data_IF_979496175697
#
_entry.id   IF_979496175697
#
_cell.length_a   1.000
_cell.length_b   1.000
_cell.length_c   1.000
_cell.angle_alpha   90.00
_cell.angle_beta   90.00
_cell.angle_gamma   90.00
#
_symmetry.space_group_name_H-M   'P 1'
#
loop_
_entity.id
_entity.type
_entity.pdbx_description
1 polymer ?
#
# COMPACT_ATOMS: atom_id res chain seq x y z
N UNK A 1 23.96 6.45 -11.98
CA UNK A 1 22.81 6.14 -12.88
C UNK A 1 21.33 5.72 -11.46
N UNK A 2 20.22 6.05 -12.03
CA UNK A 2 18.91 5.88 -11.37
C UNK A 2 18.36 4.54 -11.89
N UNK A 3 18.67 3.26 -11.41
CA UNK A 3 17.94 2.14 -11.95
C UNK A 3 16.85 2.38 -11.11
N UNK A 4 15.43 2.36 -11.88
CA UNK A 4 14.40 1.77 -11.32
C UNK A 4 13.95 0.04 -10.79
N UNK A 5 14.23 -0.15 -9.52
CA UNK A 5 13.74 -0.78 -8.69
C UNK A 5 12.75 -1.58 -9.44
N UNK A 6 12.98 -2.60 -10.52
CA UNK A 6 11.59 -3.25 -11.31
C UNK A 6 12.08 -4.80 -11.41
N UNK A 7 12.87 -5.35 -10.29
CA UNK A 7 13.22 -7.16 -9.87
C UNK A 7 12.54 -7.10 -8.40
N UNK A 8 12.07 -8.44 -8.36
CA UNK A 8 11.80 -8.29 -7.02
C UNK A 8 12.04 -8.17 -5.64
N UNK A 9 11.83 -6.86 -5.36
CA UNK A 9 12.53 -5.96 -4.07
C UNK A 9 12.27 -6.90 -2.81
N UNK A 10 13.61 -7.46 -2.32
CA UNK A 10 13.95 -8.62 -0.94
C UNK A 10 12.96 -7.47 0.66
N UNK A 11 12.48 -8.06 1.41
CA UNK A 11 11.75 -7.53 2.30
C UNK A 11 12.65 -6.81 2.77
N UNK A 12 14.15 -7.10 3.33
CA UNK A 12 14.26 -5.48 3.62
C UNK A 12 14.57 -4.41 2.81
N UNK A 13 14.98 -4.14 1.21
CA UNK A 13 14.28 -3.43 0.35
C UNK A 13 13.32 -2.35 0.65
N UNK A 14 12.44 -3.29 0.93
CA UNK A 14 10.95 -2.90 0.77
C UNK A 14 10.31 -2.74 2.24
N UNK A 15 11.22 -3.03 3.06
CA UNK A 15 10.91 -2.50 4.61
C UNK A 15 11.68 -1.00 4.76
N UNK A 16 12.46 -0.68 4.00
CA UNK A 16 13.64 0.59 3.95
C UNK A 16 12.61 1.64 3.19
N UNK A 17 12.14 1.10 2.29
CA UNK A 17 11.30 1.93 1.26
C UNK A 17 10.17 2.04 1.93
N UNK A 18 9.44 1.74 2.75
CA UNK A 18 8.00 1.92 3.67
C UNK A 18 8.71 2.63 4.73
N UNK A 19 9.69 2.34 5.34
CA UNK A 19 10.41 3.31 6.26
C UNK A 19 10.64 4.73 5.93
N UNK A 20 11.44 4.91 4.63
CA UNK A 20 11.19 6.34 4.03
C UNK A 20 10.34 6.51 3.63
N UNK A 21 9.10 6.30 2.91
CA UNK A 21 7.86 6.80 2.86
C UNK A 21 7.31 7.14 4.49
N UNK A 22 7.30 6.32 5.57
CA UNK A 22 6.69 6.69 6.65
C UNK A 22 7.16 7.85 7.25
N UNK A 23 8.70 8.39 6.98
CA UNK A 23 9.34 9.08 8.17
C UNK A 23 9.14 10.38 7.01
N UNK A 24 8.90 10.41 5.79
CA UNK A 24 8.76 11.78 4.79
C UNK A 24 7.67 12.23 4.97
N UNK A 25 6.22 11.15 5.21
CA UNK A 25 4.55 11.25 5.11
C UNK A 25 4.67 11.86 6.73
N UNK A 26 5.17 11.31 7.49
CA UNK A 26 4.46 11.28 8.70
C UNK A 26 5.16 11.40 9.88
N UNK A 27 6.70 12.12 9.65
CA UNK A 27 8.08 11.91 10.65
C UNK A 27 7.80 12.99 11.40
N UNK A 28 6.79 13.90 11.36
CA UNK A 28 6.84 15.46 11.90
C UNK A 28 5.60 15.32 13.21
N UNK A 29 4.74 13.67 12.70
CA UNK A 29 3.37 13.54 13.48
C UNK A 29 3.59 13.08 15.03
N UNK A 30 2.94 13.41 16.14
CA UNK A 30 3.41 12.42 17.24
C UNK A 30 2.92 11.30 17.29
N UNK A 31 3.62 10.73 18.66
CA UNK A 31 3.16 8.84 18.73
C UNK A 31 1.92 8.75 18.49
N UNK A 32 0.83 9.28 19.01
CA UNK A 32 -0.23 9.17 19.07
C UNK A 32 -0.96 9.02 17.94
N UNK A 33 -0.20 9.82 17.17
CA UNK A 33 -0.95 9.67 16.07
C UNK A 33 -0.46 8.99 14.87
N UNK A 34 0.74 8.07 15.35
CA UNK A 34 0.93 6.96 14.38
C UNK A 34 0.20 6.21 15.03
N UNK A 35 -0.33 5.70 16.09
CA UNK A 35 -1.32 4.76 16.49
C UNK A 35 -2.56 4.56 15.82
N UNK A 36 -3.02 5.68 14.99
CA UNK A 36 -4.27 5.79 14.12
C UNK A 36 -3.72 5.51 12.92
N UNK A 37 -2.41 5.36 12.59
CA UNK A 37 -2.47 5.14 11.19
C UNK A 37 -2.31 3.17 11.34
N UNK A 38 -3.11 3.16 9.39
CA UNK A 38 -2.65 1.85 9.44
C UNK A 38 -1.98 1.80 8.06
N UNK A 39 -0.74 0.75 8.13
CA UNK A 39 -0.14 0.48 6.74
C UNK A 39 -0.44 -0.85 6.35
N UNK A 40 -0.81 -0.80 5.37
CA UNK A 40 -1.82 -2.15 4.61
C UNK A 40 -0.32 -2.42 3.53
N UNK A 41 0.30 -3.98 4.05
CA UNK A 41 0.70 -4.93 2.75
C UNK A 41 0.88 -6.60 2.95
N UNK A 42 0.83 -6.77 1.90
CA UNK A 42 0.17 -8.23 1.72
C UNK A 42 1.01 -8.96 2.45
N UNK A 43 2.53 -9.06 2.34
CA UNK A 43 3.48 -9.79 2.83
C UNK A 43 3.76 -9.21 4.46
N UNK A 44 2.87 -8.34 5.19
CA UNK A 44 3.32 -7.78 6.45
C UNK A 44 3.62 -8.83 7.50
N UNK A 45 3.33 -9.69 7.61
CA UNK A 45 3.88 -10.93 7.87
C UNK A 45 5.47 -11.19 8.17
N UNK A 46 5.96 -11.00 7.15
CA UNK A 46 7.02 -11.46 7.10
C UNK A 46 8.02 -10.08 6.81
N UNK A 47 7.57 -8.72 6.67
CA UNK A 47 8.50 -7.48 6.65
C UNK A 47 8.53 -7.31 8.00
N UNK A 48 7.14 -7.19 9.07
CA UNK A 48 7.32 -7.24 10.17
C UNK A 48 7.95 -8.19 11.52
N UNK A 49 8.79 -9.42 10.68
CA UNK A 49 9.28 -10.30 11.31
C UNK A 49 10.82 -9.87 11.58
N UNK A 50 11.16 -9.37 10.16
CA UNK A 50 12.46 -9.27 9.82
C UNK A 50 13.28 -8.32 11.49
N UNK A 51 14.54 -9.09 11.64
CA UNK A 51 15.43 -8.53 13.10
C UNK A 51 15.31 -6.94 13.09
N UNK A 52 15.37 -6.36 12.25
CA UNK A 52 15.14 -4.97 12.33
C UNK A 52 13.85 -4.08 12.90
N UNK A 53 13.03 -4.91 12.63
CA UNK A 53 11.80 -4.65 13.38
C UNK A 53 11.20 -4.95 14.77
N UNK A 54 12.15 -5.09 14.88
CA UNK A 54 11.86 -5.99 16.31
C UNK A 54 12.59 -5.09 17.64
N UNK A 55 14.34 -4.15 17.67
CA UNK A 55 14.82 -3.64 18.16
C UNK A 55 14.17 -2.08 17.88
N UNK A 56 14.45 -0.99 18.61
CA UNK A 56 14.47 0.64 18.71
C UNK A 56 14.85 0.65 17.24
N UNK A 57 14.53 1.88 16.32
CA UNK A 57 15.07 1.84 15.11
C UNK A 57 16.32 2.97 15.62
N UNK A 58 17.48 3.22 14.74
CA UNK A 58 18.35 3.96 14.94
C UNK A 58 18.33 5.41 14.35
N UNK A 59 17.43 6.33 14.78
CA UNK A 59 16.77 7.36 14.74
C UNK A 59 16.60 7.85 15.66
N UNK A 60 16.43 9.12 15.51
CA UNK A 60 16.45 10.11 16.85
C UNK A 60 15.10 10.01 17.31
N UNK A 61 15.01 10.41 18.43
CA UNK A 61 13.54 10.74 19.82
C UNK A 61 12.47 9.96 19.20
N UNK A 62 11.45 10.33 18.97
CA UNK A 62 10.49 9.24 18.92
C UNK A 62 10.42 8.25 17.85
N UNK A 63 10.97 9.38 16.97
CA UNK A 63 11.27 8.37 15.39
C UNK A 63 11.56 6.48 15.44
N UNK A 64 12.26 6.40 16.54
CA UNK A 64 12.48 4.83 17.10
C UNK A 64 11.56 3.87 16.72
N UNK A 65 10.32 4.89 17.54
CA UNK A 65 9.27 4.02 17.08
C UNK A 65 8.22 3.69 15.92
N UNK A 66 8.42 4.51 15.19
CA UNK A 66 7.37 5.08 14.25
C UNK A 66 7.02 3.46 13.73
N UNK A 67 8.12 2.54 13.96
CA UNK A 67 7.35 1.14 13.27
C UNK A 67 6.54 0.69 14.00
N UNK A 68 7.46 0.16 15.70
CA UNK A 68 6.43 -0.36 16.22
C UNK A 68 5.24 0.19 16.66
N UNK A 69 4.79 1.47 16.57
CA UNK A 69 3.23 1.70 17.26
C UNK A 69 2.75 2.31 15.61
N UNK A 70 2.71 2.11 14.69
CA UNK A 70 1.82 1.88 13.49
C UNK A 70 1.24 0.92 13.38
N UNK A 71 -0.17 0.71 13.31
CA UNK A 71 -0.87 -0.22 13.15
C UNK A 71 -0.73 -0.98 11.74
N UNK A 72 -0.80 -2.48 11.48
CA UNK A 72 0.02 -3.22 9.98
C UNK A 72 -1.27 -4.12 9.91
N UNK A 73 -1.78 -3.83 9.08
CA UNK A 73 -3.03 -4.75 8.31
C UNK A 73 -2.32 -5.89 7.20
N UNK A 74 -2.67 -6.68 6.85
CA UNK A 74 -2.59 -7.50 5.56
C UNK A 74 -4.39 -7.14 4.23
N UNK A 75 -3.88 -6.75 3.29
CA UNK A 75 -5.30 -6.80 2.42
C UNK A 75 -6.61 -8.42 2.68
N UNK A 76 -7.62 -8.27 2.79
CA UNK A 76 -8.71 -8.71 2.86
C UNK A 76 -8.58 -9.60 1.98
N UNK A 77 -8.00 -9.64 0.48
CA UNK A 77 -7.99 -10.89 -0.51
C UNK A 77 -6.72 -11.84 0.52
N UNK A 78 -5.64 -11.11 0.04
CA UNK A 78 -4.30 -12.03 0.64
C UNK A 78 -4.58 -12.67 2.27
N UNK A 79 -5.33 -12.03 3.04
CA UNK A 79 -5.52 -12.61 4.45
C UNK A 79 -6.41 -13.91 4.66
N UNK A 80 -7.56 -14.18 3.22
CA UNK A 80 -8.21 -15.11 2.99
C UNK A 80 -7.59 -16.13 2.85
N UNK A 81 -6.47 -16.13 1.80
CA UNK A 81 -4.87 -17.22 2.00
C UNK A 81 -4.30 -17.64 2.75
N UNK A 82 -4.08 -16.64 3.57
CA UNK A 82 -3.09 -16.75 5.09
C UNK A 82 -3.61 -18.10 6.21
N UNK A 83 -2.02 -19.12 5.45
CA UNK A 83 -2.26 -20.12 6.37
C UNK A 83 -1.59 -19.79 8.18
N UNK A 84 -1.06 -18.94 8.26
CA UNK A 84 -0.52 -18.81 10.20
C UNK A 84 -2.17 -18.02 10.57
N UNK A 85 -2.89 -18.47 11.64
CA UNK A 85 -3.72 -18.33 12.80
C UNK A 85 -3.18 -17.08 13.55
N UNK A 86 -1.83 -16.37 13.95
CA UNK A 86 -1.44 -15.59 14.25
C UNK A 86 -1.38 -14.78 13.76
N UNK A 87 -1.30 -14.77 12.37
CA UNK A 87 -1.17 -13.77 11.27
C UNK A 87 -2.33 -13.19 11.03
N UNK A 88 -3.53 -13.88 10.96
CA UNK A 88 -4.54 -13.46 10.85
C UNK A 88 -5.45 -12.38 12.08
N UNK A 89 -4.93 -13.02 13.35
CA UNK A 89 -5.00 -12.78 14.65
C UNK A 89 -4.42 -10.62 14.71
N UNK A 90 -3.05 -10.90 14.45
CA UNK A 90 -2.31 -9.61 14.51
C UNK A 90 -3.04 -8.90 13.49
N UNK A 91 -2.81 -8.85 12.34
CA UNK A 91 -2.75 -8.30 10.61
C UNK A 91 -3.99 -8.37 9.99
N UNK A 92 -5.45 -8.36 10.71
CA UNK A 92 -6.76 -8.35 10.50
C UNK A 92 -7.02 -7.12 10.02
N UNK A 93 -7.54 -7.25 8.60
CA UNK A 93 -8.20 -6.04 7.99
C UNK A 93 -9.11 -5.66 8.60
N UNK A 94 -10.29 -6.15 9.62
CA UNK A 94 -11.37 -6.14 10.00
C UNK A 94 -11.25 -4.95 10.75
N UNK A 95 -10.20 -4.76 11.40
CA UNK A 95 -9.96 -3.71 12.96
C UNK A 95 -9.91 -2.33 11.92
N UNK A 96 -9.77 -2.61 10.85
CA UNK A 96 -9.25 -1.07 9.95
C UNK A 96 -10.90 -0.30 10.14
N UNK A 97 -11.62 -1.54 9.34
CA UNK A 97 -13.08 -1.61 9.03
C UNK A 97 -14.19 -1.10 10.19
N UNK A 98 -13.59 -1.82 11.80
CA UNK A 98 -14.65 -0.87 12.50
C UNK A 98 -14.40 0.00 12.68
N UNK A 99 -13.45 0.88 12.64
CA UNK A 99 -12.93 2.16 12.83
C UNK A 99 -13.25 3.02 11.07
N UNK A 100 -13.14 2.31 10.21
CA UNK A 100 -12.96 3.23 9.00
C UNK A 100 -13.63 2.24 7.73
N UNK A 101 -14.65 2.53 7.97
CA UNK A 101 -15.97 1.41 7.22
C UNK A 101 -15.90 1.04 5.64
N UNK A 102 -15.37 2.63 5.13
CA UNK A 102 -15.34 3.22 3.77
C UNK A 102 -14.05 2.80 3.31
N UNK A 103 -13.03 2.48 4.02
CA UNK A 103 -11.37 2.37 3.63
C UNK A 103 -11.27 1.23 2.52
N UNK A 104 -10.69 1.29 1.50
CA UNK A 104 -10.66 0.69 0.46
C UNK A 104 -9.60 -0.32 0.90
N UNK A 105 -9.16 -1.37 1.37
CA UNK A 105 -8.20 -2.07 1.73
C UNK A 105 -7.56 -3.26 0.35
N UNK A 106 -7.85 -3.02 -0.58
CA UNK A 106 -7.78 -3.67 -1.87
C UNK A 106 -7.61 -2.49 -2.95
N UNK A 107 -7.28 -1.31 -2.50
CA UNK A 107 -7.00 -0.27 -3.43
C UNK A 107 -5.38 -0.13 -4.63
N UNK A 108 -4.75 -1.06 -3.86
CA UNK A 108 -3.40 -1.56 -4.63
C UNK A 108 -3.74 -2.81 -6.18
N UNK A 109 -4.93 -3.37 -5.22
CA UNK A 109 -5.76 -5.03 -6.78
C UNK A 109 -6.22 -4.02 -7.79
N UNK A 110 -6.81 -3.25 -7.26
CA UNK A 110 -7.81 -2.71 -7.97
C UNK A 110 -7.04 -1.50 -8.96
N UNK A 111 -5.61 -1.42 -8.62
CA UNK A 111 -4.65 0.01 -9.63
C UNK A 111 -4.17 -1.21 -10.02
N UNK A 112 -3.94 -2.12 -9.81
CA UNK A 112 -2.81 -3.15 -10.55
C UNK A 112 -3.96 -3.82 -11.81
N UNK A 113 -5.23 -4.20 -11.51
CA UNK A 113 -5.71 -4.64 -11.95
C UNK A 113 -6.52 -3.65 -13.80
N UNK A 114 -6.67 -2.01 -12.86
CA UNK A 114 -6.19 -0.86 -14.00
C UNK A 114 -4.81 -1.12 -14.54
N UNK A 115 -4.08 -1.17 -14.37
CA UNK A 115 -3.07 -0.98 -14.93
C UNK A 115 -3.24 -2.37 -15.91
N UNK A 116 -2.95 -3.32 -15.62
CA UNK A 116 -3.01 -4.50 -16.46
C UNK A 116 -3.63 -4.03 -17.66
N UNK A 117 -4.72 -3.59 -18.09
CA UNK A 117 -5.34 -3.29 -19.17
C UNK A 117 -4.19 -2.44 -20.20
N UNK A 118 -3.69 -1.98 -19.48
CA UNK A 118 -2.57 -0.96 -20.45
C UNK A 118 -1.59 -1.24 -20.87
N UNK A 119 -0.70 -3.19 -20.20
CA UNK A 119 0.44 -3.76 -19.88
C UNK A 119 1.07 -4.01 -21.71
N UNK A 120 0.73 -4.26 -23.05
CA UNK A 120 0.13 -4.01 -23.81
C UNK A 120 1.23 -2.84 -24.56
N UNK A 121 0.17 -1.52 -24.36
CA UNK A 121 0.72 -0.20 -24.61
C UNK A 121 2.31 0.12 -24.00
N UNK A 122 1.94 -0.55 -22.81
CA UNK A 122 3.26 -0.08 -21.22
C UNK A 122 4.59 -0.62 -22.11
N UNK A 123 4.33 -1.95 -22.67
CA UNK A 123 5.20 -2.95 -22.80
C UNK A 123 5.95 -2.63 -24.26
N UNK A 124 5.24 -1.75 -25.07
CA UNK A 124 5.26 -1.22 -26.46
C UNK A 124 6.52 -0.25 -26.40
N UNK A 125 6.37 0.73 -25.43
CA UNK A 125 6.93 1.91 -24.87
C UNK A 125 8.33 2.30 -24.51
N UNK A 126 9.36 2.54 -25.61
CA UNK A 126 10.54 3.20 -24.68
C UNK A 126 10.59 3.75 -23.54
N UNK A 127 11.44 3.28 -22.89
CA UNK A 127 11.67 3.17 -21.63
C UNK A 127 12.17 5.36 -21.19
N UNK A 128 12.38 6.22 -22.39
CA UNK A 128 12.05 7.36 -22.07
C UNK A 128 11.00 7.60 -22.05
N UNK A 129 9.77 7.28 -22.52
CA UNK A 129 7.95 7.99 -22.66
C UNK A 129 7.71 7.14 -21.60
N UNK A 130 7.49 5.61 -21.28
CA UNK A 130 7.05 4.67 -20.52
C UNK A 130 6.57 5.48 -18.96
N UNK A 131 7.52 6.07 -18.51
CA UNK A 131 7.32 7.16 -16.94
C UNK A 131 6.58 8.05 -17.51
N UNK A 132 6.67 8.72 -18.02
CA UNK A 132 5.83 9.97 -18.17
C UNK A 132 4.93 9.88 -18.88
N UNK A 133 4.24 8.25 -19.59
CA UNK A 133 2.96 8.32 -19.89
C UNK A 133 2.60 7.54 -18.86
N UNK A 134 3.12 6.57 -18.07
CA UNK A 134 2.75 5.89 -16.99
C UNK A 134 1.93 7.37 -16.05
N UNK A 135 3.00 8.02 -15.37
CA UNK A 135 2.66 8.84 -14.51
C UNK A 135 1.47 10.20 -14.77
N UNK A 136 1.18 10.41 -16.45
CA UNK A 136 -0.48 10.82 -16.57
C UNK A 136 -1.01 10.20 -17.00
N UNK A 137 -1.26 9.06 -16.85
CA UNK A 137 -2.42 7.25 -16.50
C UNK A 137 -3.02 7.89 -15.40
N UNK A 138 -1.69 7.46 -14.56
CA UNK A 138 -2.32 7.33 -12.64
C UNK A 138 -2.53 9.31 -12.62
N UNK A 139 -1.87 10.16 -12.70
CA UNK A 139 -2.61 11.54 -12.59
C UNK A 139 -4.09 11.47 -13.03
N UNK A 140 -4.40 11.53 -14.07
CA UNK A 140 -5.69 11.38 -14.87
C UNK A 140 -6.60 10.63 -14.35
N UNK A 141 -6.29 9.11 -13.77
CA UNK A 141 -7.47 8.39 -12.84
C UNK A 141 -7.91 9.08 -11.71
N UNK A 142 -6.59 9.10 -10.79
CA UNK A 142 -6.71 9.66 -9.81
C UNK A 142 -7.58 10.90 -9.70
N UNK A 143 -7.39 12.10 -10.43
CA UNK A 143 -8.44 12.99 -10.82
C UNK A 143 -10.10 12.52 -10.77
N UNK A 144 -10.11 11.86 -12.15
CA UNK A 144 -11.26 11.27 -12.10
C UNK A 144 -11.90 10.42 -10.95
N UNK A 145 -11.20 9.54 -10.45
CA UNK A 145 -11.54 8.98 -9.10
C UNK A 145 -12.24 9.81 -7.84
N UNK A 146 -11.28 11.21 -7.54
CA UNK A 146 -11.56 11.89 -6.66
C UNK A 146 -12.78 12.59 -7.23
N UNK A 147 -12.95 12.74 -8.40
CA UNK A 147 -14.27 13.97 -9.30
C UNK A 147 -15.35 12.63 -8.79
N UNK A 148 -15.88 11.56 -9.26
CA UNK A 148 -16.49 10.95 -8.85
C UNK A 148 -16.72 10.54 -7.35
N UNK A 149 -15.91 10.17 -6.16
CA UNK A 149 -16.63 10.50 -4.87
C UNK A 149 -16.77 11.79 -4.64
N UNK A 150 -16.19 13.20 -5.04
CA UNK A 150 -16.80 14.14 -5.03
C UNK A 150 -18.25 14.23 -5.11
N UNK A 151 -18.77 14.01 -6.09
CA UNK A 151 -19.99 13.87 -6.88
C UNK A 151 -20.78 12.85 -6.18
N UNK A 152 -20.69 12.20 -5.17
CA UNK A 152 -21.34 11.05 -4.90
C UNK A 152 -21.70 10.09 -5.75
N UNK A 153 -20.75 9.52 -6.77
CA UNK A 153 -20.71 8.62 -7.55
C UNK A 153 -19.99 7.52 -7.64
N UNK A 154 -20.19 6.27 -8.01
CA UNK A 154 -18.70 5.29 -7.83
C UNK A 154 -17.91 5.62 -9.04
N UNK A 155 -16.64 5.89 -9.24
CA UNK A 155 -15.44 5.36 -10.43
C UNK A 155 -16.43 4.33 -11.29
N UNK A 156 -16.62 4.50 -12.64
CA UNK A 156 -16.22 3.15 -13.46
C UNK A 156 -15.28 1.83 -13.30
N UNK A 157 -15.33 1.65 -12.45
CA UNK A 157 -14.39 0.34 -12.62
C UNK A 157 -14.66 -0.79 -13.87
N UNK A 158 -14.16 -0.60 -14.80
CA UNK A 158 -14.57 -1.07 -15.90
C UNK A 158 -13.77 -2.50 -15.82
N UNK A 159 -14.41 -3.61 -14.50
CA UNK A 159 -14.25 -4.54 -14.54
C UNK A 159 -15.46 -5.40 -14.55
N UNK A 160 -16.23 -6.25 -15.95
CA UNK A 160 -16.55 -6.99 -15.85
C UNK A 160 -16.74 -8.44 -14.98
N UNK A 161 -15.76 -7.61 -14.25
CA UNK A 161 -15.64 -9.45 -13.29
C UNK A 161 -15.20 -8.99 -11.93
N UNK A 162 -15.90 -8.11 -11.24
CA UNK A 162 -16.37 -9.00 -9.75
C UNK A 162 -17.45 -8.38 -9.17
N UNK A 163 -18.72 -9.50 -9.58
CA UNK A 163 -19.93 -9.54 -8.89
C UNK A 163 -19.36 -9.88 -7.46
N UNK A 164 -19.51 -8.46 -6.68
CA UNK A 164 -19.89 -9.22 -5.04
C UNK A 164 -21.09 -9.91 -4.78
N UNK A 165 -21.29 -11.64 -4.69
CA UNK A 165 -22.90 -11.53 -4.55
C UNK A 165 -21.41 -12.21 -2.72
#
# INVERSE_FOLDING_TARGET
MWQPLYQSEGPSQVFLLTLTWLLAAHGNETRERWKKLYLAYDNMCHLDNLKATKEDLPLPGDLKYIWKDINKIIDSLHMKNHVDVKCKEKYDPEKLKESNPDYNTMVCEQTFAWLSRYKRILGSMPKIHFHFFLHRMIKHRNRYISLCYKTGRRPLHHSKVIALE
#
